data_IF_370712664835
#
_entry.id   IF_370712664835
#
_cell.length_a   1.000
_cell.length_b   1.000
_cell.length_c   1.000
_cell.angle_alpha   90.00
_cell.angle_beta   90.00
_cell.angle_gamma   90.00
#
_symmetry.space_group_name_H-M   'P 1'
#
loop_
_entity.id
_entity.type
_entity.pdbx_description
1 polymer ?
#
# COMPACT_ATOMS: atom_id res chain seq x y z
N UNK A 1 5.12 11.36 38.11
CA UNK A 1 5.69 11.31 36.61
C UNK A 1 4.97 10.17 36.36
N UNK A 2 3.48 11.05 35.18
CA UNK A 2 2.57 10.16 35.28
C UNK A 2 2.50 8.71 34.09
N UNK A 3 3.18 7.64 34.12
CA UNK A 3 3.04 6.60 33.40
C UNK A 3 1.77 7.03 32.06
N UNK A 4 2.69 6.98 30.86
CA UNK A 4 1.65 7.05 29.95
C UNK A 4 0.85 5.74 29.71
N UNK A 5 0.16 5.20 30.04
CA UNK A 5 -0.73 3.88 29.37
C UNK A 5 -0.76 3.65 28.44
N UNK A 6 -0.38 3.83 27.63
CA UNK A 6 -0.26 3.62 25.64
C UNK A 6 0.26 1.89 25.88
N UNK A 7 -0.60 1.20 25.10
CA UNK A 7 -0.05 -0.31 25.05
C UNK A 7 0.90 -0.54 23.80
N UNK A 8 1.35 -1.46 24.63
CA UNK A 8 3.19 -1.97 23.46
C UNK A 8 3.10 -2.33 21.81
N UNK A 9 2.99 -0.87 21.04
CA UNK A 9 2.71 -0.87 20.07
C UNK A 9 3.30 -2.05 19.75
N UNK A 10 4.47 -2.78 19.86
CA UNK A 10 4.80 -4.17 19.40
C UNK A 10 4.23 -5.48 19.22
N UNK A 11 4.07 -5.72 20.82
CA UNK A 11 3.23 -6.39 21.32
C UNK A 11 1.74 -6.36 20.32
N UNK A 12 1.00 -5.19 20.40
CA UNK A 12 -0.40 -4.86 19.73
C UNK A 12 -0.01 -5.39 17.63
N UNK A 13 0.99 -4.73 17.33
CA UNK A 13 1.28 -5.03 16.09
C UNK A 13 1.90 -6.59 15.37
N UNK A 14 2.26 -7.50 16.89
CA UNK A 14 2.48 -8.73 16.42
C UNK A 14 1.30 -9.52 17.01
N UNK A 15 0.24 -9.08 17.78
CA UNK A 15 -0.76 -10.01 17.85
C UNK A 15 -2.25 -9.57 16.83
N UNK A 16 -2.26 -8.43 16.06
CA UNK A 16 -2.81 -8.03 15.32
C UNK A 16 -2.25 -9.04 13.70
N UNK A 17 -1.09 -9.00 13.69
CA UNK A 17 -0.62 -10.60 12.37
C UNK A 17 -0.90 -11.31 12.68
N UNK A 18 -1.32 -11.99 13.93
CA UNK A 18 -0.94 -13.44 13.72
C UNK A 18 -3.03 -13.47 13.91
N UNK A 19 -3.62 -12.09 14.02
CA UNK A 19 -4.88 -12.74 14.17
C UNK A 19 -5.50 -12.47 12.94
N UNK A 20 -4.75 -11.77 11.91
CA UNK A 20 -4.56 -11.76 10.59
C UNK A 20 -4.55 -13.04 9.77
N UNK A 21 -3.39 -13.59 10.28
CA UNK A 21 -2.81 -14.80 9.45
C UNK A 21 -4.04 -15.62 9.87
N UNK A 22 -4.76 -15.83 11.10
CA UNK A 22 -6.11 -17.08 11.40
C UNK A 22 -7.00 -16.89 10.53
N UNK A 23 -7.53 -14.99 10.33
CA UNK A 23 -8.45 -15.27 9.35
C UNK A 23 -8.21 -15.33 7.98
N UNK A 24 -6.98 -15.30 7.43
CA UNK A 24 -6.72 -15.54 6.33
C UNK A 24 -6.51 -17.20 5.81
N UNK A 25 -6.49 -18.14 7.16
CA UNK A 25 -6.42 -19.77 6.86
C UNK A 25 -8.14 -20.11 6.97
N UNK A 26 -8.95 -19.20 7.08
CA UNK A 26 -10.44 -19.47 7.51
C UNK A 26 -11.38 -19.82 6.17
N UNK A 27 -12.35 -20.16 5.97
CA UNK A 27 -12.72 -20.89 4.74
C UNK A 27 -14.23 -20.24 4.34
N UNK A 28 -14.73 -19.64 5.80
CA UNK A 28 -16.13 -19.22 5.56
C UNK A 28 -15.83 -17.64 6.62
N UNK A 29 -16.06 -16.43 6.54
CA UNK A 29 -15.79 -14.59 6.94
C UNK A 29 -17.54 -14.98 7.21
N UNK A 30 -18.16 -15.31 8.36
CA UNK A 30 -19.69 -14.96 8.78
C UNK A 30 -18.96 -13.24 9.65
N UNK A 31 -19.76 -12.43 9.77
CA UNK A 31 -19.38 -11.01 9.91
C UNK A 31 -20.26 -10.79 11.13
N UNK A 32 -19.81 -10.17 11.94
CA UNK A 32 -21.56 -9.60 12.92
C UNK A 32 -22.04 -7.83 12.05
N UNK A 33 -22.92 -8.27 12.08
CA UNK A 33 -23.68 -7.29 10.88
C UNK A 33 -23.37 -5.51 11.63
N UNK A 34 -23.46 -5.60 12.67
CA UNK A 34 -22.83 -4.11 13.14
C UNK A 34 -21.49 -3.89 13.16
N UNK A 35 -20.80 -4.38 13.21
CA UNK A 35 -18.89 -4.55 12.84
C UNK A 35 -19.07 -4.40 11.32
N UNK A 36 -19.82 -5.19 10.39
CA UNK A 36 -19.40 -4.59 8.73
C UNK A 36 -20.16 -3.46 8.83
N UNK A 37 -21.62 -3.06 9.43
CA UNK A 37 -21.74 -1.68 8.66
C UNK A 37 -21.06 -0.42 9.10
N UNK A 38 -19.73 -0.32 10.27
CA UNK A 38 -19.16 0.32 10.77
C UNK A 38 -17.59 0.34 9.88
N UNK A 39 -17.40 -0.43 9.67
CA UNK A 39 -16.56 -0.89 8.56
C UNK A 39 -16.35 -0.26 7.04
N UNK A 40 -18.15 -0.79 7.13
CA UNK A 40 -18.58 -0.08 5.71
C UNK A 40 -18.80 1.13 5.39
N UNK A 41 -19.15 1.77 6.93
CA UNK A 41 -19.32 3.63 6.81
C UNK A 41 -18.52 4.30 6.37
N UNK A 42 -19.02 4.98 5.75
CA UNK A 42 -18.51 6.27 4.13
C UNK A 42 -17.48 6.98 5.84
N UNK A 43 -17.62 7.41 6.83
CA UNK A 43 -16.95 8.24 7.83
C UNK A 43 -15.64 7.52 8.10
N UNK A 44 -14.65 7.82 7.16
CA UNK A 44 -12.89 6.99 7.49
C UNK A 44 -13.09 7.17 9.14
N UNK A 45 -13.18 7.85 9.97
CA UNK A 45 -12.65 8.08 11.73
C UNK A 45 -13.34 7.13 11.99
N UNK A 46 -14.51 6.87 11.67
CA UNK A 46 -15.48 5.25 12.12
C UNK A 46 -14.83 4.11 12.05
N UNK A 47 -14.57 4.09 10.42
CA UNK A 47 -13.65 3.05 10.24
C UNK A 47 -12.53 2.81 10.86
N UNK A 48 -11.62 3.77 11.38
CA UNK A 48 -10.41 3.66 11.64
C UNK A 48 -10.75 3.12 13.22
N UNK A 49 -12.06 3.92 14.08
CA UNK A 49 -11.89 4.24 15.43
C UNK A 49 -12.41 2.48 15.82
N UNK A 50 -12.93 2.04 15.34
CA UNK A 50 -13.39 1.00 15.90
C UNK A 50 -12.39 -0.67 16.23
N UNK A 51 -11.29 -0.79 15.60
CA UNK A 51 -10.00 -1.51 14.91
C UNK A 51 -9.40 -1.19 16.22
N UNK A 52 -9.06 0.29 16.08
CA UNK A 52 -8.03 0.99 17.41
C UNK A 52 -8.67 0.31 18.71
N UNK A 53 -9.65 1.07 18.87
CA UNK A 53 -10.24 0.89 20.08
C UNK A 53 -10.33 -0.70 20.84
N UNK A 54 -10.61 -1.34 19.62
CA UNK A 54 -10.51 -3.13 20.14
C UNK A 54 -8.76 -3.41 20.25
N UNK A 55 -8.44 -3.48 19.48
CA UNK A 55 -7.24 -3.61 19.55
C UNK A 55 -6.51 -3.14 20.60
N UNK A 56 -6.13 -1.82 21.12
CA UNK A 56 -6.02 -1.29 22.36
C UNK A 56 -6.22 -2.02 24.12
N UNK A 57 -7.77 -2.24 23.76
CA UNK A 57 -8.46 -3.12 24.98
C UNK A 57 -7.66 -4.62 24.66
N UNK A 58 -7.54 -5.11 23.80
CA UNK A 58 -7.23 -6.47 23.64
C UNK A 58 -5.54 -6.59 24.07
N UNK A 59 -4.94 -5.52 23.92
CA UNK A 59 -3.43 -5.60 23.64
C UNK A 59 -3.23 -4.88 25.56
N UNK A 60 -3.77 -4.54 26.14
CA UNK A 60 -4.24 -4.15 27.76
C UNK A 60 -5.86 -3.91 28.41
N UNK A 61 -6.23 -5.38 28.57
CA UNK A 61 -7.32 -5.27 29.22
C UNK A 61 -7.87 -3.89 30.16
N UNK A 62 -6.99 -3.34 30.61
CA UNK A 62 -6.97 -2.95 31.79
C UNK A 62 -7.32 -0.92 31.07
N UNK A 63 -7.33 -1.07 29.83
CA UNK A 63 -7.81 0.57 29.37
C UNK A 63 -9.18 0.49 28.87
N UNK A 64 -9.29 1.79 28.59
CA UNK A 64 -10.60 1.75 28.51
C UNK A 64 -10.87 2.40 27.39
N UNK A 65 -12.05 1.34 26.55
CA UNK A 65 -12.07 1.17 25.30
C UNK A 65 -12.98 2.78 24.17
N UNK A 66 -13.66 3.10 25.19
CA UNK A 66 -14.19 4.65 24.81
C UNK A 66 -13.47 5.68 25.04
N UNK A 67 -12.45 5.76 25.63
CA UNK A 67 -11.34 6.72 25.80
C UNK A 67 -10.88 6.97 24.15
N UNK A 68 -11.02 8.52 24.17
CA UNK A 68 -10.28 8.47 22.81
C UNK A 68 -9.23 9.91 22.61
N UNK A 69 -8.70 10.04 23.77
CA UNK A 69 -7.73 11.25 24.46
C UNK A 69 -6.55 10.84 25.43
N UNK A 70 -5.72 11.13 25.14
CA UNK A 70 -4.63 10.90 27.07
C UNK A 70 -5.52 11.85 27.66
N UNK A 71 -5.49 10.76 28.65
CA UNK A 71 -6.11 11.34 30.07
C UNK A 71 -5.09 12.17 30.83
N UNK A 72 -5.68 12.85 31.69
CA UNK A 72 -5.25 13.44 32.75
C UNK A 72 -4.45 12.35 34.05
N UNK A 73 -4.18 12.66 34.97
CA UNK A 73 -4.11 11.87 36.26
C UNK A 73 -5.45 11.67 36.92
N UNK A 74 -6.40 11.87 36.47
CA UNK A 74 -8.29 11.63 37.39
C UNK A 74 -8.80 10.15 36.30
N UNK A 75 -7.82 9.56 35.04
CA UNK A 75 -8.38 8.69 34.59
C UNK A 75 -7.29 7.16 33.98
N UNK A 76 -7.06 6.39 35.08
CA UNK A 76 -6.21 5.44 35.30
C UNK A 76 -5.92 4.56 33.64
N UNK A 77 -7.36 4.55 33.39
CA UNK A 77 -7.32 3.36 32.24
C UNK A 77 -7.35 4.64 30.80
N UNK A 78 -7.63 5.72 31.42
CA UNK A 78 -7.46 6.92 29.58
C UNK A 78 -5.98 6.50 29.12
N UNK A 79 -5.69 6.43 27.80
CA UNK A 79 -4.68 6.20 26.35
C UNK A 79 -4.87 7.23 25.92
N UNK A 80 -3.63 6.76 24.61
CA UNK A 80 -3.24 7.24 23.28
C UNK A 80 -3.53 6.64 22.36
N UNK A 81 -5.14 6.67 21.71
CA UNK A 81 -5.75 6.10 20.37
C UNK A 81 -5.29 6.18 19.47
N UNK A 82 -4.62 7.62 19.62
CA UNK A 82 -4.28 8.66 17.90
C UNK A 82 -2.97 8.40 17.82
N UNK A 83 -2.05 8.29 18.88
CA UNK A 83 -0.73 7.65 19.05
C UNK A 83 -0.48 6.60 18.67
N UNK A 84 -1.19 5.65 18.86
CA UNK A 84 -1.60 3.66 18.62
C UNK A 84 -1.86 3.58 17.43
N UNK A 85 -2.88 4.01 17.14
CA UNK A 85 -3.59 4.17 15.40
C UNK A 85 -2.61 4.34 14.64
N UNK A 86 -1.81 5.30 15.00
CA UNK A 86 -0.39 6.03 13.90
C UNK A 86 1.01 5.12 13.52
N UNK A 87 0.66 4.52 14.90
CA UNK A 87 2.28 3.47 15.03
C UNK A 87 1.87 2.12 14.55
N UNK A 88 0.41 1.96 14.66
CA UNK A 88 -0.03 0.66 14.67
C UNK A 88 -1.10 0.37 13.51
N UNK A 89 -2.22 0.43 13.93
CA UNK A 89 -3.39 0.58 12.68
C UNK A 89 -3.41 0.70 11.29
N UNK A 90 -2.83 2.51 11.11
CA UNK A 90 -2.17 3.06 9.90
C UNK A 90 -1.51 2.08 9.16
N UNK A 91 0.06 2.04 9.73
CA UNK A 91 0.61 1.00 9.07
C UNK A 91 0.25 -0.05 8.44
N UNK A 92 -0.29 -1.22 9.28
CA UNK A 92 -0.86 -1.96 9.21
C UNK A 92 -2.03 -2.04 8.00
N UNK A 93 -3.23 -0.65 8.05
CA UNK A 93 -3.40 -1.06 6.52
C UNK A 93 -3.02 -0.47 5.42
N UNK A 94 -2.16 0.23 5.31
CA UNK A 94 -1.16 0.61 4.91
C UNK A 94 -0.61 -0.50 3.42
N UNK A 95 0.00 -1.50 4.30
CA UNK A 95 0.52 -2.85 4.17
C UNK A 95 -0.62 -3.59 3.46
N UNK A 96 -2.06 -3.62 4.19
CA UNK A 96 -3.18 -4.74 3.84
C UNK A 96 -4.27 -3.69 3.06
N UNK A 97 -4.21 -3.49 1.92
CA UNK A 97 -5.24 -3.12 0.89
C UNK A 97 -6.05 -1.94 1.25
N UNK A 98 -5.34 -0.80 2.41
CA UNK A 98 -5.86 0.12 3.04
C UNK A 98 -7.56 0.67 2.39
N UNK A 99 -8.94 -0.72 2.78
CA UNK A 99 -9.59 -0.69 2.63
C UNK A 99 -10.45 0.36 3.24
N UNK A 100 -10.25 0.66 4.83
CA UNK A 100 -10.32 1.67 5.63
C UNK A 100 -10.53 2.96 5.20
N UNK A 101 -9.26 3.14 4.18
CA UNK A 101 -8.75 4.39 3.51
C UNK A 101 -7.68 5.19 3.75
N UNK A 102 -6.99 5.92 2.91
CA UNK A 102 -5.98 6.55 3.14
C UNK A 102 -5.41 7.50 3.72
N UNK A 103 -6.07 7.68 4.59
CA UNK A 103 -5.85 9.17 6.10
C UNK A 103 -4.48 8.34 6.79
N UNK A 104 -3.52 9.37 6.71
CA UNK A 104 -2.16 8.84 7.93
C UNK A 104 -2.58 9.67 9.33
N UNK A 105 -3.94 10.17 9.33
CA UNK A 105 -4.43 10.77 10.61
C UNK A 105 -5.77 11.01 10.87
N UNK A 106 -6.55 9.55 10.89
CA UNK A 106 -7.98 8.95 10.83
C UNK A 106 -8.40 10.03 12.22
N UNK A 107 -7.81 10.48 13.53
CA UNK A 107 -8.46 10.99 14.31
C UNK A 107 -8.26 12.38 14.50
N UNK A 108 -8.20 12.98 13.60
CA UNK A 108 -7.87 14.90 13.71
C UNK A 108 -9.57 15.40 13.44
N UNK A 109 -10.40 14.44 13.29
CA UNK A 109 -11.50 14.60 13.26
C UNK A 109 -12.26 15.13 14.33
N UNK A 110 -13.63 16.06 14.21
CA UNK A 110 -14.48 16.50 15.35
C UNK A 110 -14.63 15.70 16.07
N UNK A 111 -15.43 14.24 16.00
CA UNK A 111 -15.50 13.58 16.89
C UNK A 111 -15.01 12.85 17.96
N UNK A 112 -13.49 12.33 16.63
CA UNK A 112 -12.52 11.96 17.77
C UNK A 112 -11.29 12.73 18.81
N UNK A 113 -11.65 14.26 18.86
CA UNK A 113 -11.11 14.97 19.46
C UNK A 113 -11.85 15.48 20.86
N UNK A 114 -12.71 14.47 21.36
CA UNK A 114 -13.49 14.39 22.35
C UNK A 114 -12.89 13.65 23.49
N UNK A 115 -12.41 13.82 24.84
CA UNK A 115 -11.74 12.76 25.72
C UNK A 115 -12.76 11.47 25.69
N UNK A 116 -13.47 11.05 25.60
CA UNK A 116 -14.41 9.74 25.51
C UNK A 116 -15.25 9.79 24.29
N UNK A 117 -15.95 8.41 24.62
CA UNK A 117 -16.94 8.64 23.45
C UNK A 117 -18.09 8.67 23.21
N UNK A 118 -18.58 8.43 24.77
CA UNK A 118 -19.87 8.60 25.27
C UNK A 118 -20.43 10.38 25.61
N UNK A 119 -19.48 11.34 25.66
CA UNK A 119 -19.15 12.56 26.13
C UNK A 119 -19.94 12.99 24.74
N UNK A 120 -21.10 13.94 25.41
CA UNK A 120 -21.90 14.83 24.56
C UNK A 120 -21.80 14.73 22.95
N UNK A 121 -22.74 13.96 22.25
CA UNK A 121 -22.78 14.08 20.91
C UNK A 121 -23.92 14.79 20.38
N UNK A 122 -23.44 15.98 20.44
CA UNK A 122 -23.95 17.46 19.56
C UNK A 122 -23.88 16.73 18.14
N UNK A 123 -24.60 17.29 17.24
CA UNK A 123 -25.25 17.03 15.84
C UNK A 123 -24.54 16.63 15.00
N UNK A 124 -23.80 15.41 15.14
CA UNK A 124 -22.60 14.91 14.17
C UNK A 124 -23.27 14.52 12.75
N UNK A 125 -22.45 14.81 12.02
CA UNK A 125 -22.97 14.32 10.66
C UNK A 125 -22.51 12.61 10.74
N UNK A 126 -23.87 11.31 10.38
CA UNK A 126 -24.13 10.06 10.46
C UNK A 126 -24.03 9.81 11.86
N UNK A 127 -24.61 10.50 12.78
CA UNK A 127 -25.28 10.23 13.65
C UNK A 127 -25.06 8.40 14.46
N UNK A 128 -26.40 7.99 13.52
CA UNK A 128 -26.76 6.46 13.48
C UNK A 128 -25.26 5.71 13.30
N UNK A 129 -24.14 5.98 12.76
CA UNK A 129 -22.93 5.16 12.81
C UNK A 129 -22.24 5.62 13.88
N UNK A 130 -21.97 6.40 14.59
CA UNK A 130 -21.49 6.94 15.78
C UNK A 130 -22.38 6.46 17.03
N UNK A 131 -23.54 6.02 16.98
CA UNK A 131 -24.44 5.37 17.57
C UNK A 131 -24.19 4.05 18.10
N UNK A 132 -24.05 3.43 16.81
CA UNK A 132 -23.72 2.27 17.33
C UNK A 132 -22.28 1.85 17.13
N UNK A 133 -20.93 2.69 16.81
CA UNK A 133 -20.24 2.79 17.54
C UNK A 133 -20.27 2.41 19.04
N UNK A 134 -20.51 3.64 19.54
CA UNK A 134 -20.61 3.46 21.36
C UNK A 134 -21.11 2.14 21.74
N UNK A 135 -22.66 1.70 20.81
CA UNK A 135 -22.94 0.69 21.61
C UNK A 135 -22.41 -0.54 21.09
N UNK A 136 -21.46 -0.74 20.16
CA UNK A 136 -20.47 -2.23 20.64
C UNK A 136 -19.31 -1.76 21.38
N UNK A 137 -18.89 -0.10 21.33
CA UNK A 137 -17.86 -0.58 22.36
C UNK A 137 -17.92 -0.14 23.54
N UNK A 138 -19.17 -0.06 23.91
CA UNK A 138 -19.76 -0.18 25.37
C UNK A 138 -20.28 -1.56 25.63
N UNK A 139 -20.85 -2.44 24.81
CA UNK A 139 -20.49 -3.92 24.95
C UNK A 139 -19.96 -4.29 25.55
N UNK A 140 -18.32 -4.15 24.53
CA UNK A 140 -17.14 -4.78 25.13
C UNK A 140 -16.47 -4.26 26.80
N UNK A 141 -16.94 -2.23 26.32
CA UNK A 141 -16.04 -2.21 28.15
C UNK A 141 -16.98 -2.70 29.28
N UNK A 142 -18.22 -3.19 29.07
CA UNK A 142 -19.11 -3.42 29.90
C UNK A 142 -18.62 -4.94 30.19
N UNK A 143 -18.76 -5.75 29.20
CA UNK A 143 -18.38 -7.14 29.23
C UNK A 143 -17.36 -8.13 30.10
N UNK A 144 -16.17 -6.65 29.98
CA UNK A 144 -14.67 -6.95 30.57
C UNK A 144 -13.95 -8.14 30.24
N UNK A 145 -14.48 -9.31 28.76
CA UNK A 145 -13.73 -10.18 28.82
C UNK A 145 -12.84 -9.91 27.61
N UNK A 146 -11.77 -10.46 27.49
CA UNK A 146 -10.91 -10.68 27.03
C UNK A 146 -11.06 -11.57 25.34
N UNK A 147 -11.68 -13.15 25.87
CA UNK A 147 -12.19 -13.76 24.72
C UNK A 147 -13.65 -13.18 23.66
N UNK A 148 -14.10 -12.08 24.49
CA UNK A 148 -15.26 -11.58 23.51
C UNK A 148 -14.77 -10.48 22.59
N UNK A 149 -13.76 -9.57 23.41
CA UNK A 149 -13.20 -8.55 22.63
C UNK A 149 -12.65 -8.90 21.74
N UNK A 150 -11.86 -10.19 21.45
CA UNK A 150 -11.10 -11.18 20.67
C UNK A 150 -11.87 -10.98 19.12
N UNK A 151 -12.88 -12.12 20.17
CA UNK A 151 -13.97 -12.31 18.95
C UNK A 151 -14.53 -10.82 18.11
N UNK A 152 -14.98 -9.74 19.14
CA UNK A 152 -15.33 -8.22 18.27
C UNK A 152 -14.10 -8.39 17.42
N UNK A 153 -13.04 -8.28 17.25
CA UNK A 153 -11.71 -7.77 16.47
C UNK A 153 -11.52 -8.76 15.64
N UNK A 154 -11.87 -10.06 15.88
CA UNK A 154 -11.99 -11.03 14.36
C UNK A 154 -13.00 -10.73 13.61
N UNK A 155 -14.13 -10.62 14.10
CA UNK A 155 -15.35 -9.68 13.12
C UNK A 155 -14.42 -8.79 12.31
N UNK A 156 -14.25 -7.37 12.86
CA UNK A 156 -13.73 -6.85 12.42
C UNK A 156 -12.29 -7.04 11.37
N UNK A 157 -11.28 -7.87 11.29
CA UNK A 157 -10.43 -8.56 10.74
C UNK A 157 -11.34 -9.35 9.40
N UNK A 158 -12.14 -10.04 9.53
CA UNK A 158 -13.03 -10.64 8.58
C UNK A 158 -13.66 -9.70 7.58
N UNK A 159 -14.53 -8.60 7.93
CA UNK A 159 -14.89 -7.43 7.55
C UNK A 159 -13.98 -6.62 6.83
N UNK A 160 -12.65 -6.36 7.15
CA UNK A 160 -12.03 -6.04 6.25
C UNK A 160 -11.17 -6.88 5.32
N UNK A 161 -11.06 -8.00 5.46
CA UNK A 161 -10.88 -9.36 4.58
C UNK A 161 -11.67 -9.52 3.46
N UNK A 162 -13.43 -9.44 3.77
CA UNK A 162 -14.63 -9.23 2.74
C UNK A 162 -14.31 -8.65 1.74
N UNK A 163 -13.39 -6.94 2.26
CA UNK A 163 -13.66 -5.87 1.52
C UNK A 163 -12.69 -5.62 0.84
N UNK A 164 -11.47 -6.08 1.09
CA UNK A 164 -10.16 -6.61 0.27
C UNK A 164 -10.39 -7.64 -1.28
N UNK A 165 -10.91 -8.68 -0.63
CA UNK A 165 -11.29 -9.52 -1.81
C UNK A 165 -12.26 -8.84 -2.51
N UNK A 166 -13.60 -8.20 -2.52
CA UNK A 166 -14.06 -7.31 -3.21
C UNK A 166 -13.08 -6.12 -4.28
N UNK A 167 -12.52 -5.63 -2.96
CA UNK A 167 -11.47 -4.93 -3.62
C UNK A 167 -10.45 -5.50 -5.17
N UNK A 168 -10.28 -6.91 -5.06
CA UNK A 168 -9.22 -7.32 -5.76
C UNK A 168 -10.12 -7.70 -7.09
N UNK A 169 -9.63 -7.29 -8.20
CA UNK A 169 -9.87 -7.16 -9.55
C UNK A 169 -9.45 -8.53 -10.51
N UNK A 170 -10.57 -9.26 -10.47
CA UNK A 170 -10.29 -10.48 -11.88
C UNK A 170 -9.93 -10.06 -13.04
N UNK A 171 -8.64 -9.96 -13.58
CA UNK A 171 -8.19 -9.06 -15.06
C UNK A 171 -8.59 -10.48 -15.79
N UNK A 172 -9.66 -10.90 -17.01
CA UNK A 172 -10.06 -11.16 -17.78
C UNK A 172 -8.57 -10.81 -18.84
N UNK A 173 -7.58 -11.35 -19.26
CA UNK A 173 -6.84 -10.83 -20.46
C UNK A 173 -7.16 -12.15 -21.53
N UNK A 174 -7.34 -11.14 -23.00
CA UNK A 174 -7.31 -12.36 -24.10
C UNK A 174 -6.27 -13.57 -24.40
N UNK A 175 -6.79 -14.29 -25.03
CA UNK A 175 -6.29 -15.72 -24.72
C UNK A 175 -4.70 -15.39 -25.77
N UNK A 176 -4.93 -14.41 -26.63
CA UNK A 176 -4.22 -13.73 -28.34
C UNK A 176 -4.22 -11.81 -28.08
N UNK A 177 -2.82 -11.37 -28.49
CA UNK A 177 -3.57 -9.99 -28.40
C UNK A 177 -1.80 -9.77 -29.14
N UNK A 178 -1.94 -8.51 -30.08
CA UNK A 178 -1.06 -7.78 -31.19
C UNK A 178 -0.03 -7.41 -30.09
N UNK A 179 1.42 -6.96 -30.35
CA UNK A 179 1.80 -5.86 -29.92
C UNK A 179 1.52 -4.36 -30.15
N UNK A 180 1.18 -4.08 -30.63
CA UNK A 180 0.25 -2.76 -31.10
C UNK A 180 -0.61 -2.79 -30.10
N UNK A 181 -1.92 -3.71 -29.81
CA UNK A 181 -2.65 -3.65 -29.19
C UNK A 181 -2.17 -3.50 -27.79
N UNK A 182 -1.40 -4.01 -27.25
CA UNK A 182 -0.64 -3.93 -25.94
C UNK A 182 0.01 -2.83 -25.32
N UNK A 183 0.80 -2.86 -26.68
CA UNK A 183 1.07 -0.77 -25.96
C UNK A 183 0.28 0.00 -25.97
N UNK A 184 -0.89 -0.18 -27.14
CA UNK A 184 -2.00 0.57 -27.08
C UNK A 184 -3.10 0.85 -25.93
N UNK A 185 -2.58 -0.33 -24.96
CA UNK A 185 -3.80 -0.41 -23.72
C UNK A 185 -2.77 0.45 -22.81
N UNK A 186 -1.44 0.47 -22.55
CA UNK A 186 -0.76 0.49 -21.86
C UNK A 186 -0.46 2.10 -21.98
N UNK A 187 -0.43 2.53 -22.97
CA UNK A 187 -0.19 4.08 -23.60
C UNK A 187 -1.92 4.91 -22.96
N UNK A 188 -3.03 4.32 -23.27
CA UNK A 188 -4.09 4.75 -22.65
C UNK A 188 -4.51 4.39 -21.12
N UNK A 189 -3.52 3.39 -20.51
CA UNK A 189 -3.61 3.41 -19.11
C UNK A 189 -2.79 4.82 -18.56
N UNK A 190 -1.96 4.96 -19.00
CA UNK A 190 -0.88 5.89 -18.14
C UNK A 190 -1.22 7.26 -18.76
N UNK A 191 -2.07 7.45 -19.50
CA UNK A 191 -2.53 8.82 -19.75
C UNK A 191 -3.48 9.66 -18.84
N UNK A 192 -3.71 9.14 -18.16
CA UNK A 192 -4.35 9.68 -16.31
C UNK A 192 -3.51 9.84 -15.62
N UNK A 193 -3.47 10.91 -15.12
CA UNK A 193 -2.96 10.79 -13.98
C UNK A 193 -3.23 10.20 -12.67
N UNK A 194 -2.12 9.24 -12.08
CA UNK A 194 -2.10 8.29 -10.85
C UNK A 194 -1.17 8.70 -9.85
N UNK A 195 -0.34 9.39 -9.87
CA UNK A 195 0.88 9.90 -8.79
C UNK A 195 2.05 9.21 -9.51
N UNK A 196 2.31 8.36 -10.22
CA UNK A 196 3.43 7.48 -10.48
C UNK A 196 2.45 6.17 -10.29
N UNK A 197 1.32 6.04 -9.89
CA UNK A 197 1.35 4.42 -9.17
C UNK A 197 1.15 3.60 -10.47
N UNK A 198 0.16 3.69 -11.85
CA UNK A 198 0.29 2.85 -12.80
C UNK A 198 1.59 2.78 -13.89
N UNK A 199 2.48 3.93 -14.03
CA UNK A 199 3.80 3.81 -14.06
C UNK A 199 4.55 2.87 -13.11
N UNK A 200 5.05 2.53 -12.57
CA UNK A 200 5.47 1.88 -11.39
C UNK A 200 4.56 0.44 -11.45
N UNK A 201 3.36 -0.11 -11.67
CA UNK A 201 2.81 -0.96 -11.71
C UNK A 201 3.42 -2.01 -13.20
N UNK A 202 3.20 -0.70 -13.98
CA UNK A 202 3.48 -1.26 -15.89
C UNK A 202 4.82 -1.75 -15.78
N UNK A 203 5.68 -0.79 -15.29
CA UNK A 203 7.33 -1.19 -15.57
C UNK A 203 7.68 -2.43 -14.78
N UNK A 204 7.11 -2.53 -13.15
CA UNK A 204 7.16 -3.75 -12.39
C UNK A 204 6.52 -5.12 -13.23
N UNK A 205 5.53 -5.04 -14.03
CA UNK A 205 4.88 -6.37 -14.18
C UNK A 205 5.95 -6.69 -15.58
N UNK A 206 6.20 -5.29 -16.37
CA UNK A 206 7.43 -5.96 -17.50
C UNK A 206 8.49 -6.51 -17.21
N UNK A 207 8.97 -6.13 -15.85
CA UNK A 207 10.36 -6.68 -15.67
C UNK A 207 10.38 -8.07 -15.03
N UNK A 208 8.93 -8.08 -13.99
CA UNK A 208 8.92 -9.69 -13.41
C UNK A 208 8.41 -10.36 -15.11
N UNK A 209 7.61 -10.11 -16.24
CA UNK A 209 7.51 -10.87 -17.26
C UNK A 209 8.90 -11.40 -17.95
N UNK A 210 9.64 -10.10 -18.02
CA UNK A 210 10.91 -10.18 -18.87
C UNK A 210 12.08 -11.53 -18.04
N UNK A 211 11.79 -10.86 -16.65
CA UNK A 211 12.11 -11.94 -15.52
C UNK A 211 12.41 -13.17 -16.25
N UNK A 212 10.97 -13.69 -16.00
CA UNK A 212 10.43 -15.09 -16.10
C UNK A 212 10.74 -15.97 -17.44
N UNK A 213 10.52 -14.59 -18.54
CA UNK A 213 10.51 -15.34 -20.09
C UNK A 213 11.97 -15.35 -20.47
N UNK A 214 13.16 -14.42 -19.77
CA UNK A 214 14.83 -14.34 -20.48
C UNK A 214 15.52 -14.91 -19.33
N UNK A 215 14.91 -15.88 -18.21
CA UNK A 215 15.39 -16.02 -17.12
C UNK A 215 16.41 -15.36 -15.94
N UNK A 216 15.69 -13.87 -16.51
CA UNK A 216 17.18 -12.95 -15.87
C UNK A 216 16.68 -12.70 -14.47
N UNK A 217 15.61 -12.97 -13.94
CA UNK A 217 15.64 -12.22 -12.66
C UNK A 217 14.55 -13.40 -12.09
N UNK A 218 14.60 -13.54 -10.46
CA UNK A 218 13.81 -14.49 -9.76
C UNK A 218 12.84 -13.72 -9.07
N UNK A 219 13.32 -12.65 -9.12
CA UNK A 219 12.38 -11.93 -8.06
C UNK A 219 12.57 -10.45 -7.95
N UNK A 220 11.41 -9.65 -8.43
CA UNK A 220 11.26 -8.20 -8.87
C UNK A 220 10.63 -7.63 -7.44
N UNK A 221 11.03 -6.89 -6.77
CA UNK A 221 11.08 -6.23 -5.56
C UNK A 221 10.45 -4.74 -6.14
N UNK A 222 9.14 -4.49 -5.54
CA UNK A 222 8.20 -2.91 -6.08
C UNK A 222 8.94 -2.33 -4.80
N UNK A 223 8.81 -1.27 -4.48
CA UNK A 223 8.44 -0.04 -3.35
C UNK A 223 7.42 0.77 -3.15
N UNK A 224 6.72 0.75 -2.84
CA UNK A 224 5.74 1.33 -2.67
C UNK A 224 6.32 3.03 -2.34
N UNK A 225 4.69 3.87 -3.38
CA UNK A 225 5.44 5.25 -3.32
C UNK A 225 5.05 6.11 -1.70
N UNK A 226 4.65 5.75 -0.95
CA UNK A 226 4.82 6.58 0.24
C UNK A 226 5.91 5.77 1.54
N UNK A 227 6.40 4.95 1.35
CA UNK A 227 7.28 4.12 1.89
C UNK A 227 8.53 5.62 1.85
N UNK A 228 8.92 6.10 3.01
CA UNK A 228 9.97 7.34 3.46
C UNK A 228 11.19 6.22 3.58
N UNK A 229 11.96 6.82 2.28
CA UNK A 229 13.05 5.95 1.49
C UNK A 229 14.54 5.67 2.59
N UNK A 230 14.08 6.80 3.80
CA UNK A 230 15.25 7.04 5.07
C UNK A 230 15.04 5.47 5.30
N UNK A 231 14.13 4.99 5.48
CA UNK A 231 14.03 3.68 6.59
C UNK A 231 14.41 2.20 5.73
N UNK A 232 14.12 2.16 4.77
CA UNK A 232 14.08 0.71 4.22
C UNK A 232 15.98 0.33 3.43
N UNK A 233 16.66 1.52 2.84
CA UNK A 233 17.71 1.48 2.21
C UNK A 233 17.36 0.62 0.94
N UNK A 234 16.39 1.07 0.26
CA UNK A 234 16.14 1.02 -0.79
C UNK A 234 16.99 1.69 -1.88
N UNK A 235 17.37 1.06 -2.94
CA UNK A 235 18.16 1.59 -4.38
C UNK A 235 17.78 1.72 -5.45
N UNK A 236 16.39 1.73 -5.20
CA UNK A 236 15.21 2.38 -6.70
C UNK A 236 13.55 2.17 -6.37
N UNK A 237 12.81 2.58 -7.12
CA UNK A 237 11.70 2.03 -7.43
C UNK A 237 10.83 0.30 -7.50
N UNK A 238 11.86 0.18 -8.25
CA UNK A 238 12.31 -1.09 -8.42
C UNK A 238 13.48 -1.78 -8.31
N UNK A 239 13.38 -3.12 -7.56
CA UNK A 239 14.93 -4.22 -7.63
C UNK A 239 14.70 -5.36 -8.00
N UNK A 240 15.56 -5.92 -9.05
CA UNK A 240 15.87 -7.37 -9.63
C UNK A 240 16.55 -8.01 -8.77
N UNK A 241 15.98 -9.26 -8.20
CA UNK A 241 16.98 -10.01 -7.84
C UNK A 241 17.55 -11.17 -8.91
N UNK A 242 18.45 -11.97 -8.72
CA UNK A 242 18.54 -13.39 -9.90
C UNK A 242 18.61 -14.22 -8.48
N UNK A 243 18.69 -15.55 -8.50
CA UNK A 243 18.05 -16.95 -8.17
C UNK A 243 19.23 -17.22 -6.99
N UNK A 244 20.29 -16.08 -6.97
CA UNK A 244 20.88 -16.25 -5.70
C UNK A 244 20.64 -14.95 -4.60
N UNK A 245 19.90 -14.05 -4.67
CA UNK A 245 19.51 -13.11 -3.88
C UNK A 245 20.71 -12.17 -4.19
N UNK A 246 20.98 -11.69 -5.58
CA UNK A 246 22.01 -10.56 -5.80
C UNK A 246 20.79 -9.83 -6.32
N UNK A 247 20.90 -8.33 -6.00
CA UNK A 247 20.69 -7.17 -6.46
C UNK A 247 21.15 -7.26 -8.17
N UNK A 248 20.43 -7.55 -9.40
CA UNK A 248 21.27 -7.29 -10.65
C UNK A 248 20.95 -6.20 -11.39
N UNK A 249 19.40 -5.51 -10.71
CA UNK A 249 19.24 -4.13 -11.61
C UNK A 249 18.12 -3.37 -10.53
N UNK A 250 18.34 -2.19 -10.73
CA UNK A 250 17.98 -1.43 -10.28
C UNK A 250 17.08 -0.17 -10.99
N UNK A 251 16.09 0.14 -10.70
CA UNK A 251 15.03 0.68 -12.03
C UNK A 251 14.05 2.36 -10.88
N UNK A 252 14.22 3.32 -11.42
CA UNK A 252 13.74 3.85 -10.85
C UNK A 252 12.82 4.79 -11.85
N UNK A 253 11.74 4.93 -11.80
CA UNK A 253 10.11 5.21 -12.59
C UNK A 253 9.63 6.79 -12.64
N UNK A 254 9.82 6.96 -14.20
CA UNK A 254 9.44 8.57 -13.82
C UNK A 254 8.40 8.50 -14.84
N UNK A 255 6.91 9.33 -14.68
CA UNK A 255 5.92 9.63 -15.38
C UNK A 255 6.26 11.59 -16.47
N UNK A 256 7.65 11.72 -15.86
CA UNK A 256 8.18 12.85 -16.48
C UNK A 256 9.24 12.84 -17.18
N UNK A 257 9.67 14.03 -17.67
CA UNK A 257 10.78 13.90 -18.07
C UNK A 257 11.86 14.17 -16.52
N UNK A 258 12.94 13.63 -16.98
CA UNK A 258 14.53 13.27 -16.00
C UNK A 258 14.91 14.50 -16.05
N UNK A 259 14.82 15.09 -14.80
CA UNK A 259 15.86 16.40 -14.42
C UNK A 259 17.42 15.94 -14.04
N UNK A 260 18.21 16.47 -14.13
CA UNK A 260 19.86 16.37 -12.98
C UNK A 260 19.57 16.38 -12.26
N UNK A 261 18.74 16.77 -11.19
CA UNK A 261 18.65 16.27 -9.68
C UNK A 261 17.89 14.82 -9.54
N UNK A 262 16.94 14.55 -10.36
CA UNK A 262 16.60 12.98 -10.78
C UNK A 262 17.79 11.93 -10.80
N UNK A 263 18.57 12.02 -11.86
CA UNK A 263 19.63 11.81 -12.52
C UNK A 263 20.89 11.75 -11.13
N UNK A 264 21.41 12.43 -10.42
CA UNK A 264 22.15 12.60 -9.38
C UNK A 264 21.75 12.20 -8.16
N UNK A 265 20.35 12.18 -7.80
CA UNK A 265 19.96 11.37 -6.81
C UNK A 265 20.08 9.60 -6.87
N UNK A 266 19.12 9.08 -8.10
CA UNK A 266 19.97 7.86 -8.35
C UNK A 266 21.23 7.61 -8.21
N UNK A 267 21.98 8.13 -8.66
CA UNK A 267 23.75 8.20 -8.45
C UNK A 267 23.94 7.48 -6.84
N UNK A 268 24.20 8.66 -6.33
CA UNK A 268 24.24 8.62 -5.57
C UNK A 268 22.97 7.20 -4.27
N UNK A 269 22.20 6.82 -4.44
CA UNK A 269 21.44 5.57 -4.23
C UNK A 269 22.08 4.29 -4.85
N UNK A 270 22.45 4.40 -6.24
CA UNK A 270 23.35 3.63 -6.76
C UNK A 270 24.96 2.79 -6.04
N UNK A 271 25.34 4.28 -5.68
CA UNK A 271 26.51 3.96 -5.10
C UNK A 271 26.37 3.69 -3.59
N UNK A 272 25.41 3.56 -3.17
CA UNK A 272 25.39 3.27 -1.45
C UNK A 272 24.79 1.94 -1.72
N UNK A 273 23.77 1.36 -2.71
CA UNK A 273 23.58 0.11 -2.75
C UNK A 273 24.19 -0.72 -3.02
N UNK A 274 26.16 -0.33 -3.90
CA UNK A 274 26.64 -0.89 -4.65
C UNK A 274 25.94 -1.58 -5.81
N UNK A 275 25.06 -0.90 -6.68
CA UNK A 275 24.59 -1.06 -7.97
C UNK A 275 25.53 -0.57 -9.37
N UNK A 276 25.28 -1.85 -9.88
CA UNK A 276 26.18 -2.23 -11.02
C UNK A 276 25.04 -1.76 -12.22
N UNK A 277 24.10 -1.72 -12.13
CA UNK A 277 22.94 -1.41 -13.43
C UNK A 277 21.85 -0.87 -12.61
N UNK A 278 21.55 0.62 -13.26
CA UNK A 278 20.46 1.32 -13.10
C UNK A 278 20.10 2.10 -13.98
N UNK A 279 18.45 1.79 -14.32
CA UNK A 279 17.51 2.13 -15.53
C UNK A 279 17.27 3.24 -14.63
N UNK A 280 16.78 4.60 -15.40
CA UNK A 280 15.55 5.42 -15.62
C UNK A 280 14.43 5.31 -16.22
N UNK A 281 13.63 4.48 -15.88
CA UNK A 281 12.91 4.09 -16.84
C UNK A 281 11.77 5.77 -17.13
N UNK A 282 11.68 6.80 -17.96
CA UNK A 282 11.08 7.68 -17.95
C UNK A 282 10.89 8.51 -19.77
N UNK A 283 10.20 8.96 -19.90
CA UNK A 283 9.80 9.53 -21.45
C UNK A 283 10.95 10.50 -21.95
N UNK A 284 12.11 10.69 -21.52
CA UNK A 284 12.66 11.75 -22.06
C UNK A 284 13.75 12.22 -20.85
N UNK A 285 14.48 13.04 -21.34
CA UNK A 285 15.06 13.93 -20.71
C UNK A 285 14.59 15.71 -20.37
N UNK A 286 14.77 16.63 -19.06
CA UNK A 286 14.68 17.90 -19.58
C UNK A 286 15.62 18.18 -20.69
N UNK A 287 15.33 18.92 -21.68
CA UNK A 287 15.61 19.61 -22.82
C UNK A 287 16.94 20.83 -22.65
N UNK A 288 16.36 21.21 -21.50
CA UNK A 288 17.71 21.91 -20.85
C UNK A 288 19.15 21.65 -19.94
N UNK A 289 18.76 20.35 -19.94
CA UNK A 289 19.97 19.77 -19.05
C UNK A 289 20.36 18.52 -20.00
N UNK A 290 19.71 18.09 -20.83
CA UNK A 290 20.05 16.73 -21.56
C UNK A 290 21.75 16.74 -21.80
N UNK A 291 22.60 17.32 -22.39
CA UNK A 291 23.88 17.45 -22.37
C UNK A 291 24.76 17.22 -20.96
N UNK A 292 24.30 18.03 -19.41
CA UNK A 292 24.65 17.61 -18.70
C UNK A 292 24.30 16.33 -17.87
N UNK A 293 23.13 15.88 -18.08
CA UNK A 293 22.35 14.56 -18.15
C UNK A 293 23.85 13.55 -18.50
N UNK A 294 23.72 13.55 -19.70
CA UNK A 294 24.65 12.55 -20.62
C UNK A 294 26.07 12.68 -20.53
N UNK A 295 26.69 13.73 -20.23
CA UNK A 295 27.71 14.13 -19.64
C UNK A 295 28.01 13.24 -17.83
N UNK A 296 26.87 13.60 -17.02
CA UNK A 296 26.80 12.76 -16.35
C UNK A 296 26.56 10.85 -16.36
N UNK A 297 26.38 11.05 -16.73
CA UNK A 297 25.95 9.21 -17.23
C UNK A 297 26.99 8.70 -17.42
N UNK A 298 28.06 9.07 -17.97
CA UNK A 298 29.18 9.03 -18.93
C UNK A 298 30.21 8.75 -18.08
N UNK A 299 30.39 10.15 -17.18
CA UNK A 299 31.60 10.09 -15.85
C UNK A 299 30.70 9.01 -14.59
N UNK A 300 29.79 8.32 -14.44
CA UNK A 300 28.95 7.58 -14.02
C UNK A 300 29.65 6.27 -14.11
N UNK A 301 29.85 5.71 -15.55
CA UNK A 301 29.57 4.70 -16.20
C UNK A 301 31.45 4.80 -15.55
N UNK A 302 32.57 5.59 -15.44
CA UNK A 302 33.89 5.31 -15.26
C UNK A 302 34.21 5.45 -14.09
N UNK A 303 32.92 5.68 -13.42
CA UNK A 303 33.15 4.98 -11.63
C UNK A 303 32.33 3.33 -11.47
N UNK A 304 31.95 2.86 -12.27
CA UNK A 304 32.09 1.19 -12.00
C UNK A 304 30.08 1.20 -12.10
N UNK A 305 29.42 1.79 -12.49
CA UNK A 305 27.93 1.77 -12.31
C UNK A 305 27.58 2.32 -13.97
N UNK A 306 26.74 1.41 -14.55
CA UNK A 306 26.31 1.73 -15.94
C UNK A 306 24.81 2.36 -15.58
N UNK A 307 24.31 3.40 -16.16
CA UNK A 307 23.47 3.83 -16.18
C UNK A 307 22.47 3.66 -17.43
N UNK A 308 21.33 3.68 -17.48
CA UNK A 308 20.24 3.88 -18.86
C UNK A 308 19.43 4.98 -18.75
N UNK A 309 19.32 5.24 -19.78
CA UNK A 309 17.71 5.91 -20.11
C UNK A 309 16.72 5.17 -20.82
N UNK A 310 15.60 4.41 -20.69
CA UNK A 310 14.77 4.08 -21.49
C UNK A 310 13.53 4.51 -21.20
N UNK A 311 12.62 4.38 -22.16
CA UNK A 311 11.18 4.90 -22.12
C UNK A 311 10.38 3.34 -22.07
N UNK A 312 9.46 3.66 -21.42
CA UNK A 312 8.72 2.11 -21.05
C UNK A 312 7.98 2.08 -22.52
N UNK A 313 8.00 2.73 -23.46
CA UNK A 313 7.44 2.60 -24.84
C UNK A 313 8.25 1.06 -25.24
N UNK A 314 9.66 2.08 -25.15
CA UNK A 314 11.31 1.29 -26.15
C UNK A 314 11.20 -0.34 -25.15
N UNK A 315 10.85 -0.02 -23.33
CA UNK A 315 11.12 -1.34 -23.37
C UNK A 315 9.71 -2.34 -23.44
N UNK A 316 8.53 -1.80 -23.98
CA UNK A 316 7.56 -2.60 -24.04
C UNK A 316 7.96 -3.44 -25.37
N UNK A 317 8.15 -2.21 -26.64
CA UNK A 317 8.39 -2.70 -27.83
C UNK A 317 9.59 -3.98 -28.17
N UNK A 318 10.55 -3.99 -27.27
CA UNK A 318 11.55 -4.96 -27.75
C UNK A 318 11.47 -5.77 -27.00
N UNK A 319 10.91 -5.35 -25.35
CA UNK A 319 11.10 -6.59 -24.73
C UNK A 319 9.92 -8.26 -25.08
N UNK A 320 8.74 -7.23 -25.20
CA UNK A 320 7.27 -8.09 -25.96
C UNK A 320 7.87 -8.62 -27.43
N UNK A 321 8.99 -7.71 -27.55
CA UNK A 321 8.65 -8.15 -29.41
C UNK A 321 9.60 -9.56 -29.36
N UNK A 322 10.51 -9.61 -28.08
CA UNK A 322 11.75 -10.50 -28.13
C UNK A 322 11.07 -11.89 -27.48
N UNK A 323 10.25 -11.49 -26.40
CA UNK A 323 9.25 -12.49 -25.59
C UNK A 323 8.48 -13.20 -26.35
N UNK A 324 7.97 -12.84 -27.62
CA UNK A 324 6.93 -13.55 -28.33
C UNK A 324 5.35 -13.25 -27.88
N UNK A 325 4.32 -14.02 -28.56
CA UNK A 325 3.19 -13.75 -28.07
C UNK A 325 2.60 -14.07 -26.60
N UNK A 326 2.95 -14.79 -26.07
CA UNK A 326 2.63 -15.63 -24.83
C UNK A 326 3.09 -14.48 -23.40
N UNK A 327 4.12 -14.14 -24.11
CA UNK A 327 4.44 -12.75 -23.02
C UNK A 327 3.73 -11.95 -23.10
N UNK A 328 2.78 -11.63 -23.98
CA UNK A 328 1.90 -10.02 -23.90
C UNK A 328 0.98 -10.74 -22.75
N UNK A 329 0.35 -11.44 -23.24
CA UNK A 329 -1.06 -12.30 -22.13
C UNK A 329 -0.53 -12.11 -20.52
N UNK A 330 1.26 -13.03 -20.34
CA UNK A 330 1.65 -12.85 -19.20
C UNK A 330 1.78 -11.73 -18.80
N UNK A 331 2.04 -10.28 -19.52
CA UNK A 331 2.28 -9.15 -18.95
C UNK A 331 1.54 -8.33 -18.60
N UNK A 332 -0.03 -8.51 -19.00
CA UNK A 332 -0.96 -8.13 -19.45
C UNK A 332 -1.48 -8.42 -17.69
N UNK A 333 -1.31 -9.77 -17.37
CA UNK A 333 -2.10 -10.44 -16.51
C UNK A 333 -0.89 -9.80 -15.27
N UNK A 334 0.15 -9.90 -15.45
CA UNK A 334 1.09 -9.28 -13.98
C UNK A 334 0.81 -7.50 -13.92
N UNK A 335 -0.05 -7.27 -15.03
CA UNK A 335 -0.13 -5.87 -14.44
C UNK A 335 -1.39 -5.65 -13.58
N UNK A 336 -2.24 -6.05 -13.92
CA UNK A 336 -3.33 -6.83 -13.29
C UNK A 336 -2.68 -7.16 -11.69
N UNK A 337 -2.39 -8.12 -11.61
CA UNK A 337 -1.75 -8.69 -10.24
C UNK A 337 -0.89 -7.63 -9.08
N UNK A 338 0.12 -6.72 -10.27
CA UNK A 338 0.74 -5.75 -9.18
C UNK A 338 -0.16 -4.49 -8.72
N UNK A 339 -1.39 -4.75 -9.68
CA UNK A 339 -2.02 -3.40 -9.30
C UNK A 339 -3.08 -3.85 -8.26
N UNK A 340 -3.42 -4.82 -7.82
CA UNK A 340 -3.92 -5.80 -7.09
C UNK A 340 -2.94 -5.77 -5.28
N UNK A 341 -1.56 -6.59 -5.62
CA UNK A 341 -0.71 -6.76 -5.11
C UNK A 341 -0.35 -5.35 -4.07
N UNK A 342 -0.02 -4.54 -4.64
CA UNK A 342 0.07 -3.03 -4.71
C UNK A 342 -0.65 -2.42 -3.89
N UNK A 343 -2.32 -2.73 -3.99
CA UNK A 343 -3.38 -1.75 -3.67
C UNK A 343 -3.15 -0.52 -4.03
N UNK A 344 -3.02 -0.80 -5.52
CA UNK A 344 -3.13 0.97 -6.37
C UNK A 344 -4.75 1.01 -6.02
N UNK A 345 -5.01 2.25 -6.15
CA UNK A 345 -6.36 2.80 -5.93
C UNK A 345 -7.33 2.35 -7.11
N UNK A 346 -8.44 1.81 -6.44
CA UNK A 346 -9.38 1.23 -6.85
C UNK A 346 -9.50 1.74 -8.09
N UNK A 347 -10.25 3.31 -8.57
CA UNK A 347 -10.34 4.03 -9.88
C UNK A 347 -8.91 3.39 -10.89
N UNK A 348 -8.00 2.69 -10.22
CA UNK A 348 -6.77 2.72 -11.47
C UNK A 348 -7.13 1.26 -11.71
N UNK A 349 -7.82 0.45 -10.65
CA UNK A 349 -7.92 -1.00 -10.86
C UNK A 349 -9.50 -1.23 -11.93
N UNK A 350 -9.93 -0.63 -11.60
CA UNK A 350 -11.06 -0.54 -12.42
C UNK A 350 -10.56 0.14 -13.79
N UNK A 351 -10.42 0.74 -14.05
CA UNK A 351 -9.59 1.29 -15.16
C UNK A 351 -9.07 0.50 -16.04
N UNK A 352 -7.97 0.00 -15.79
CA UNK A 352 -7.03 -1.57 -16.68
C UNK A 352 -8.51 -2.62 -16.84
N UNK A 353 -9.18 -2.94 -15.66
CA UNK A 353 -10.17 -3.78 -16.21
C UNK A 353 -11.44 -3.32 -17.67
N UNK A 354 -11.43 -2.33 -17.48
CA UNK A 354 -12.27 -1.06 -18.55
C UNK A 354 -11.42 -1.54 -19.60
N UNK A 355 -10.25 -1.15 -19.71
CA UNK A 355 -9.39 -0.92 -21.04
C UNK A 355 -9.11 -2.63 -21.32
N UNK A 356 -9.02 -3.53 -20.86
CA UNK A 356 -9.13 -4.99 -20.81
C UNK A 356 -10.28 -5.67 -21.61
N UNK A 357 -11.57 -5.22 -20.78
CA UNK A 357 -12.50 -5.24 -21.24
C UNK A 357 -13.43 -5.14 -22.43
N UNK A 358 -12.46 -3.88 -23.44
CA UNK A 358 -12.75 -3.27 -24.43
C UNK A 358 -11.88 -3.83 -25.69
N UNK A 359 -11.42 -4.72 -25.75
CA UNK A 359 -10.55 -5.48 -26.34
C UNK A 359 -10.96 -6.97 -27.03
#
# INVERSE_FOLDING_TARGET
>A
MSRIVSPNSLAARELLDSLWKQVLAEEQTSVAPDIDLLIASDVVSIRFCLPTQLLGKLTDPNLDCLCLQKGNSKLPSAWDPRGFCSKVIVPWMQENHSVLGTSSDPYVSKPLRRIRLDVDQDKVKNQKDWDMLLEVLSEVENRSSPEFTKNRFLDVLRSIYTRVKESSFDFVVPERISLQQTVGLVKQFLSESSGGDRGLSIAAALFETLGFYFGLFSEVRRHAINSADAATGSSGDLECFDAKGNLKLSVEVKERMLTLTDVRSGVLKARKGEIREMIFNAPGTAASEDREIAELIEKTWASGTNLYRLAVDDLLTVGLTLAGEESRSLFLKNVGEQLNRFNTQPKNRMQWRILLESI
#
